data_IF_740499206058
#
_entry.id   IF_740499206058
#
_cell.length_a   1.000
_cell.length_b   1.000
_cell.length_c   1.000
_cell.angle_alpha   90.00
_cell.angle_beta   90.00
_cell.angle_gamma   90.00
#
_symmetry.space_group_name_H-M   'P 1'
#
loop_
_entity.id
_entity.type
_entity.pdbx_description
1 polymer ?
#
# COMPACT_ATOMS: atom_id res chain seq x y z
N UNK A 1 6.39 4.54 -5.56
CA UNK A 1 6.80 4.63 -6.55
C UNK A 1 7.85 5.76 -6.69
N UNK A 2 8.00 7.06 -6.34
CA UNK A 2 9.06 8.23 -7.04
C UNK A 2 10.75 8.05 -6.21
N UNK A 3 10.26 7.60 -4.86
CA UNK A 3 11.50 7.74 -3.72
C UNK A 3 12.12 5.82 -4.26
N UNK A 4 11.56 5.48 -4.39
CA UNK A 4 11.59 3.64 -5.12
C UNK A 4 13.04 3.94 -6.10
N UNK A 5 12.34 4.97 -7.02
CA UNK A 5 12.79 5.49 -9.12
C UNK A 5 14.21 5.92 -8.13
N UNK A 6 13.84 7.07 -7.42
CA UNK A 6 15.40 7.82 -7.43
C UNK A 6 16.29 7.05 -6.36
N UNK A 7 15.95 6.01 -5.60
CA UNK A 7 16.96 5.17 -5.45
C UNK A 7 18.11 3.57 -6.35
N UNK A 8 16.81 3.69 -7.42
CA UNK A 8 17.18 2.96 -8.76
C UNK A 8 18.24 3.71 -9.62
N UNK A 9 17.72 5.12 -9.83
CA UNK A 9 18.30 5.93 -10.97
C UNK A 9 18.98 7.18 -10.85
N UNK A 10 18.87 7.42 -9.66
CA UNK A 10 19.74 8.54 -8.98
C UNK A 10 20.73 8.36 -7.69
N UNK A 11 20.48 7.85 -6.12
CA UNK A 11 21.01 7.81 -5.42
C UNK A 11 20.48 6.57 -4.73
N UNK A 12 21.24 5.80 -4.21
CA UNK A 12 20.90 4.32 -3.62
C UNK A 12 20.65 5.24 -2.35
N UNK A 13 20.84 6.40 -1.55
CA UNK A 13 20.32 6.61 -0.18
C UNK A 13 19.23 6.68 -0.12
N UNK A 14 18.11 7.11 -1.25
CA UNK A 14 17.25 7.59 -1.21
C UNK A 14 16.38 6.20 -0.90
N UNK A 15 16.64 5.27 -0.60
CA UNK A 15 15.77 3.53 -0.43
C UNK A 15 15.92 3.48 1.20
N UNK A 16 16.69 4.52 2.14
CA UNK A 16 15.92 4.69 3.58
C UNK A 16 14.60 5.63 3.67
N UNK A 17 14.51 6.42 2.72
CA UNK A 17 13.76 7.33 2.68
C UNK A 17 11.99 6.67 1.95
N UNK A 18 12.48 5.60 0.98
CA UNK A 18 11.61 4.62 0.32
C UNK A 18 10.84 3.42 1.99
N UNK A 19 11.54 3.27 2.32
CA UNK A 19 11.30 2.38 3.34
C UNK A 19 10.61 2.99 5.00
N UNK A 20 11.18 4.13 5.15
CA UNK A 20 10.32 5.37 5.83
C UNK A 20 8.43 5.57 5.61
N UNK A 21 8.78 6.40 4.42
CA UNK A 21 7.42 5.99 3.90
C UNK A 21 6.36 4.91 3.83
N UNK A 22 7.03 3.68 3.15
CA UNK A 22 6.20 3.00 3.15
C UNK A 22 5.48 2.52 4.68
N UNK A 23 6.11 2.41 5.57
CA UNK A 23 5.60 2.66 6.87
C UNK A 23 4.84 3.53 7.24
N UNK A 24 4.48 4.94 6.94
CA UNK A 24 3.60 5.58 7.10
C UNK A 24 2.55 5.94 6.20
N UNK A 25 2.84 5.16 5.14
CA UNK A 25 1.36 4.18 4.48
C UNK A 25 0.80 3.08 4.80
N UNK A 26 1.47 1.98 5.54
CA UNK A 26 0.99 1.15 6.51
C UNK A 26 0.22 1.68 7.40
N UNK A 27 0.81 2.19 8.57
CA UNK A 27 -0.20 3.18 9.46
C UNK A 27 -1.21 3.53 9.33
N UNK A 28 -1.20 4.24 8.29
CA UNK A 28 -2.33 5.20 7.59
C UNK A 28 -3.65 3.93 7.27
N UNK A 29 -3.46 2.72 6.28
CA UNK A 29 -4.10 1.55 6.21
C UNK A 29 -4.54 1.10 7.25
N UNK A 30 -3.65 0.68 7.86
CA UNK A 30 -4.35 0.29 9.59
C UNK A 30 -4.96 1.37 10.48
N UNK A 31 -4.96 2.76 10.35
CA UNK A 31 -6.13 3.27 10.99
C UNK A 31 -7.20 3.76 10.20
N UNK A 32 -7.42 3.47 8.76
CA UNK A 32 -8.41 3.47 8.19
C UNK A 32 -9.19 1.87 8.38
N UNK A 33 -8.52 0.85 8.77
CA UNK A 33 -9.33 -0.06 9.01
C UNK A 33 -9.96 -0.01 10.58
N UNK A 34 -8.83 0.07 11.54
CA UNK A 34 -9.67 0.44 12.77
C UNK A 34 -11.11 1.41 12.71
N UNK A 35 -10.60 2.43 12.37
CA UNK A 35 -11.23 3.60 12.07
C UNK A 35 -12.88 3.47 11.97
N UNK A 36 -12.67 2.64 10.88
CA UNK A 36 -14.04 1.99 10.00
C UNK A 36 -15.20 1.37 10.82
N UNK A 37 -14.31 0.55 12.22
CA UNK A 37 -15.10 -0.28 13.16
C UNK A 37 -15.42 0.72 14.35
N UNK A 38 -14.41 1.70 14.36
CA UNK A 38 -14.61 2.52 15.75
C UNK A 38 -15.91 3.75 14.97
N UNK A 39 -16.33 3.80 14.02
CA UNK A 39 -16.83 5.05 13.07
C UNK A 39 -18.22 3.90 12.83
N UNK A 40 -18.66 2.58 13.30
CA UNK A 40 -18.95 1.67 12.25
C UNK A 40 -19.81 1.65 10.99
N UNK A 41 -18.74 2.21 10.28
CA UNK A 41 -18.75 2.44 8.79
C UNK A 41 -19.64 0.91 8.31
N UNK A 42 -20.20 0.95 7.23
CA UNK A 42 -20.97 -0.20 6.71
C UNK A 42 -19.78 -1.08 5.64
N UNK A 43 -20.28 -2.53 6.12
CA UNK A 43 -19.31 -3.99 6.29
C UNK A 43 -18.73 -3.87 4.62
N UNK A 44 -19.20 -3.34 3.55
CA UNK A 44 -18.69 -2.93 2.65
C UNK A 44 -16.98 -1.51 2.68
N UNK A 45 -17.36 -0.59 3.49
CA UNK A 45 -15.92 -0.27 3.54
C UNK A 45 -14.96 -1.03 4.60
N UNK A 46 -15.58 -1.53 5.71
CA UNK A 46 -14.79 -2.39 6.21
C UNK A 46 -13.95 -3.29 5.46
N UNK A 47 -14.43 -4.05 4.72
CA UNK A 47 -14.05 -5.20 4.00
C UNK A 47 -13.25 -4.71 2.85
N UNK A 48 -13.56 -3.42 2.29
CA UNK A 48 -12.18 -2.55 1.56
C UNK A 48 -10.89 -1.90 1.76
N UNK A 49 -11.51 -1.69 3.19
CA UNK A 49 -10.06 -1.09 4.08
C UNK A 49 -9.19 -2.55 4.01
N UNK A 50 -9.66 -3.74 4.76
CA UNK A 50 -9.21 -4.96 5.02
C UNK A 50 -8.55 -5.40 4.02
N UNK A 51 -8.50 -5.16 2.82
CA UNK A 51 -8.48 -5.28 1.27
C UNK A 51 -7.37 -4.41 0.91
N UNK A 52 -7.08 -3.01 1.52
CA UNK A 52 -6.04 -2.40 1.29
C UNK A 52 -4.94 -3.04 2.34
N UNK A 53 -5.00 -3.57 3.46
CA UNK A 53 -4.26 -4.20 4.40
C UNK A 53 -3.62 -5.28 3.63
N UNK A 54 -4.66 -6.43 2.81
CA UNK A 54 -3.78 -7.34 2.10
C UNK A 54 -3.21 -6.76 0.97
N UNK A 55 -3.19 -5.80 0.48
CA UNK A 55 -2.52 -5.45 -0.90
C UNK A 55 -1.05 -4.53 -0.21
N UNK A 56 -0.91 -4.52 1.83
CA UNK A 56 0.35 -4.08 1.43
C UNK A 56 0.87 -5.27 2.11
N UNK A 57 0.01 -5.93 2.78
CA UNK A 57 1.21 -7.62 2.91
C UNK A 57 2.06 -8.20 1.44
N UNK A 58 0.71 -7.91 0.02
CA UNK A 58 1.20 -8.51 -0.90
C UNK A 58 2.09 -7.84 -1.47
N UNK A 59 2.44 -6.30 -1.62
CA UNK A 59 3.72 -5.57 -1.54
C UNK A 59 4.81 -6.45 -1.38
N UNK A 60 4.71 -6.13 0.20
CA UNK A 60 5.74 -6.89 1.04
C UNK A 60 6.31 -7.84 0.58
N UNK A 61 5.51 -8.97 0.19
CA UNK A 61 5.62 -10.68 -0.48
C UNK A 61 6.69 -10.06 -1.47
N UNK A 62 5.40 -9.58 -2.23
CA UNK A 62 6.47 -8.85 -3.88
C UNK A 62 7.94 -8.40 -4.06
N UNK A 63 7.83 -7.41 -2.70
CA UNK A 63 9.48 -6.59 -2.85
C UNK A 63 10.73 -7.56 -2.29
N UNK A 64 10.05 -8.44 -1.29
CA UNK A 64 10.94 -9.32 -1.10
C UNK A 64 11.25 -11.02 -1.51
N UNK A 65 11.02 -11.15 -2.90
CA UNK A 65 11.06 -12.62 -3.45
C UNK A 65 12.38 -12.67 -3.92
N UNK A 66 12.82 -13.98 -3.82
CA UNK A 66 14.19 -14.56 -4.52
C UNK A 66 13.98 -14.77 -5.80
N UNK A 67 15.19 -14.85 -6.19
CA UNK A 67 15.60 -14.29 -7.98
C UNK A 67 15.03 -15.22 -8.83
N UNK A 68 15.24 -16.30 -7.91
CA UNK A 68 13.93 -18.02 -8.97
C UNK A 68 12.81 -17.25 -9.62
N UNK A 69 11.76 -15.83 -8.65
CA UNK A 69 10.14 -15.44 -9.04
C UNK A 69 10.44 -14.35 -8.95
N UNK A 70 11.78 -13.64 -9.54
CA UNK A 70 12.31 -12.04 -9.42
C UNK A 70 11.35 -11.09 -10.18
N UNK A 71 10.68 -12.41 -11.22
CA UNK A 71 9.50 -11.32 -12.33
C UNK A 71 8.52 -10.63 -11.95
N UNK A 72 7.73 -11.83 -10.75
CA UNK A 72 6.67 -11.45 -9.54
C UNK A 72 6.93 -9.84 -9.16
N UNK A 73 8.50 -9.65 -8.66
CA UNK A 73 8.83 -8.40 -7.94
C UNK A 73 8.12 -7.27 -8.65
N UNK A 74 8.09 -7.46 -10.13
CA UNK A 74 7.66 -6.01 -10.47
C UNK A 74 5.60 -5.76 -10.63
N UNK A 75 5.66 -6.77 -9.71
CA UNK A 75 4.11 -6.63 -9.43
C UNK A 75 4.21 -5.73 -8.41
N UNK A 76 4.81 -5.45 -7.19
CA UNK A 76 5.00 -4.70 -6.27
C UNK A 76 4.42 -2.95 -6.87
N UNK A 77 5.38 -2.68 -7.88
CA UNK A 77 4.67 -1.29 -7.92
C UNK A 77 3.52 -0.80 -8.43
N UNK A 78 2.55 -2.06 -9.16
CA UNK A 78 1.60 -2.35 -9.47
C UNK A 78 0.46 -2.40 -9.10
N UNK A 79 0.68 -3.14 -7.76
CA UNK A 79 -0.04 -3.54 -6.54
C UNK A 79 -0.36 -2.15 -5.59
N UNK A 80 1.01 -0.97 -5.58
CA UNK A 80 0.94 0.32 -4.99
C UNK A 80 -0.06 1.10 -5.80
N UNK A 81 0.10 1.02 -7.00
CA UNK A 81 -0.87 2.22 -7.74
C UNK A 81 -2.74 1.43 -7.55
N UNK A 82 -2.52 0.48 -7.52
CA UNK A 82 -4.05 -0.31 -7.46
C UNK A 82 -4.49 0.10 -6.12
N UNK A 83 -3.58 -0.02 -4.80
CA UNK A 83 -3.76 0.61 -3.59
C UNK A 83 -3.86 2.09 -3.26
N UNK A 84 -3.17 2.94 -4.11
CA UNK A 84 -3.66 4.14 -4.12
C UNK A 84 -4.89 4.63 -4.54
N UNK A 85 -5.26 4.01 -5.95
CA UNK A 85 -6.52 4.12 -6.83
C UNK A 85 -7.44 3.60 -5.74
N UNK A 86 -7.23 2.51 -4.83
CA UNK A 86 -8.92 1.76 -4.41
C UNK A 86 -8.93 2.89 -2.86
N UNK A 87 -7.30 3.32 -2.16
CA UNK A 87 -7.54 4.35 -1.30
C UNK A 87 -8.65 5.49 -1.63
N UNK A 88 -8.08 6.29 -2.78
CA UNK A 88 -8.76 7.34 -3.38
C UNK A 88 -10.42 7.33 -3.45
N UNK A 89 -11.11 5.68 -4.15
CA UNK A 89 -12.05 5.67 -4.51
C UNK A 89 -13.05 5.43 -3.26
N UNK A 90 -12.09 5.10 -2.09
CA UNK A 90 -13.03 4.85 -0.69
C UNK A 90 -12.92 6.42 0.30
N UNK A 91 -11.91 7.16 -0.14
CA UNK A 91 -11.94 8.39 0.44
C UNK A 91 -12.97 9.13 -0.41
N UNK A 92 -13.25 9.13 -1.28
CA UNK A 92 -14.35 9.76 -2.76
C UNK A 92 -16.28 9.26 -2.08
N UNK A 93 -16.05 8.33 -1.50
CA UNK A 93 -17.65 7.71 -1.19
C UNK A 93 -18.14 8.15 -0.40
N UNK A 94 -18.99 8.87 -0.67
CA UNK A 94 -19.95 9.62 0.33
C UNK A 94 -20.31 8.88 1.32
N UNK A 95 -20.27 9.22 2.47
CA UNK A 95 -21.05 8.33 3.76
C UNK A 95 -22.18 8.84 3.64
N UNK A 96 -22.83 7.97 3.07
CA UNK A 96 -24.60 8.06 2.83
C UNK A 96 -25.50 7.31 4.27
#
# INVERSE_FOLDING_TARGET
MFLAGLSLFWESSYWASHRAFSRVVTILQLLMLVTSFIARLPVSIRLRSAGLVGMIILMTVTANLSSGVAYLSALHPVIAVVLFLETVSIARKPVG
#
